data_IF_843880755579
#
_entry.id   IF_843880755579
#
_cell.length_a   1.000
_cell.length_b   1.000
_cell.length_c   1.000
_cell.angle_alpha   90.00
_cell.angle_beta   90.00
_cell.angle_gamma   90.00
#
_symmetry.space_group_name_H-M   'P 1'
#
loop_
_entity.id
_entity.type
_entity.pdbx_description
1 polymer ?
#
# COMPACT_ATOMS: atom_id res chain seq x y z
N UNK A 1 -16.49 -3.52 -8.87
CA UNK A 1 -16.99 -2.64 -7.63
C UNK A 1 -16.56 -1.34 -8.36
N UNK A 2 -17.51 -0.29 -7.51
CA UNK A 2 -17.54 0.91 -7.82
C UNK A 2 -16.72 1.76 -6.81
N UNK A 3 -14.95 1.99 -7.25
CA UNK A 3 -14.95 2.83 -6.39
C UNK A 3 -15.14 4.42 -5.51
N UNK A 4 -15.31 4.78 -4.22
CA UNK A 4 -15.89 6.37 -4.63
C UNK A 4 -14.90 7.45 -4.43
N UNK A 5 -15.66 8.16 -5.46
CA UNK A 5 -14.69 9.23 -5.88
C UNK A 5 -14.92 10.48 -5.20
N UNK A 6 -13.28 10.55 -4.32
CA UNK A 6 -13.90 12.04 -3.69
C UNK A 6 -12.90 13.25 -3.95
N UNK A 7 -13.28 14.23 -4.31
CA UNK A 7 -12.55 15.29 -4.43
C UNK A 7 -11.20 15.51 -3.84
N UNK A 8 -10.42 15.71 -4.34
CA UNK A 8 -9.14 15.82 -3.49
C UNK A 8 -9.23 16.56 -2.47
N UNK A 9 -9.38 17.84 -2.48
CA UNK A 9 -9.97 19.07 -1.36
C UNK A 9 -10.95 18.82 -0.86
N UNK A 10 -11.95 17.87 -0.90
CA UNK A 10 -12.61 17.53 0.25
C UNK A 10 -12.22 16.12 1.53
N UNK A 11 -10.87 15.80 1.15
CA UNK A 11 -10.08 14.97 2.07
C UNK A 11 -9.18 15.26 3.03
N UNK A 12 -9.48 15.50 4.49
CA UNK A 12 -9.07 16.43 5.37
C UNK A 12 -7.98 15.70 5.43
N UNK A 13 -6.67 16.60 5.64
CA UNK A 13 -5.15 16.25 5.85
C UNK A 13 -5.04 15.91 6.98
N UNK A 14 -4.19 14.93 7.30
CA UNK A 14 -3.67 14.63 8.76
C UNK A 14 -2.09 14.13 8.54
N UNK A 15 -1.84 15.34 9.97
CA UNK A 15 -0.23 15.80 9.63
C UNK A 15 0.31 14.52 9.79
N UNK A 16 1.38 13.95 9.32
CA UNK A 16 2.69 12.95 8.99
C UNK A 16 2.64 12.46 11.20
N UNK A 17 2.72 12.99 12.07
CA UNK A 17 3.00 12.77 13.34
C UNK A 17 1.56 12.61 13.98
N UNK A 18 0.61 12.80 13.54
CA UNK A 18 -0.58 12.68 13.96
C UNK A 18 -1.12 10.73 13.28
N UNK A 19 -0.07 10.55 11.97
CA UNK A 19 -0.45 9.68 11.75
C UNK A 19 0.45 8.46 12.43
N UNK A 20 1.67 8.38 12.86
CA UNK A 20 2.46 8.43 13.41
C UNK A 20 1.96 7.80 14.89
N UNK A 21 1.30 8.94 15.59
CA UNK A 21 0.84 8.47 16.66
C UNK A 21 -0.66 7.36 16.66
N UNK A 22 -1.65 7.42 15.62
CA UNK A 22 -2.19 6.61 15.34
C UNK A 22 -1.87 5.42 14.98
N UNK A 23 -0.96 4.94 14.38
CA UNK A 23 -0.05 3.70 14.34
C UNK A 23 0.47 3.28 15.29
N UNK A 24 1.35 3.87 16.05
CA UNK A 24 1.61 3.64 17.70
C UNK A 24 0.59 3.18 18.65
N UNK A 25 -0.40 3.80 18.32
CA UNK A 25 -2.22 3.69 19.45
C UNK A 25 -2.90 2.09 18.74
N UNK A 26 -2.37 2.08 17.77
CA UNK A 26 -2.69 0.64 16.86
C UNK A 26 -2.45 -0.94 17.69
N UNK A 27 -0.91 -0.26 18.11
CA UNK A 27 -0.09 -1.76 18.25
C UNK A 27 -0.54 -1.91 19.85
N UNK A 28 -0.38 -0.43 20.32
CA UNK A 28 -0.22 -0.49 22.32
C UNK A 28 -1.44 -1.16 22.71
N UNK A 29 -2.44 -0.15 22.51
CA UNK A 29 -3.87 -0.40 22.65
C UNK A 29 -4.73 -1.57 22.57
N UNK A 30 -4.88 -1.51 20.78
CA UNK A 30 -5.21 -2.89 20.22
C UNK A 30 -4.25 -4.08 19.81
N UNK A 31 -3.05 -3.98 20.14
CA UNK A 31 -2.38 -5.63 19.57
C UNK A 31 -2.62 -5.06 18.25
N UNK A 32 -2.62 -4.41 17.34
CA UNK A 32 -2.66 -4.53 15.93
C UNK A 32 -1.47 -4.42 15.49
N UNK A 33 -0.11 -5.42 15.22
CA UNK A 33 0.79 -5.00 14.95
C UNK A 33 0.91 -4.32 13.44
N UNK A 34 2.19 -3.40 13.39
CA UNK A 34 2.66 -2.61 11.91
C UNK A 34 2.38 -3.93 10.53
N UNK A 35 2.85 -4.74 10.61
CA UNK A 35 2.45 -5.64 9.61
C UNK A 35 0.77 -5.83 9.35
N UNK A 36 0.09 -5.86 10.16
CA UNK A 36 -1.34 -6.16 10.02
C UNK A 36 -1.74 -4.87 9.18
N UNK A 37 -1.14 -3.95 9.52
CA UNK A 37 -1.97 -2.25 9.03
C UNK A 37 -1.17 -2.43 7.82
N UNK A 38 -0.03 -2.77 7.30
CA UNK A 38 0.29 -3.33 6.04
C UNK A 38 -0.30 -4.31 5.46
N UNK A 39 -0.73 -5.27 5.64
CA UNK A 39 -1.44 -6.63 4.92
C UNK A 39 -2.42 -5.89 4.37
N UNK A 40 -3.35 -5.31 5.02
CA UNK A 40 -4.71 -4.41 4.79
C UNK A 40 -4.56 -3.05 3.76
N UNK A 41 -3.71 -2.37 4.37
CA UNK A 41 -3.73 -1.61 3.34
C UNK A 41 -2.92 -1.57 1.81
N UNK A 42 -2.15 -3.20 1.85
CA UNK A 42 -1.83 -3.71 0.10
C UNK A 42 -2.96 -4.49 -0.19
N UNK A 43 -3.87 -4.86 0.47
CA UNK A 43 -5.16 -5.68 0.70
C UNK A 43 -5.94 -4.86 -0.43
N UNK A 44 -6.35 -3.90 0.07
CA UNK A 44 -7.18 -2.25 -0.07
C UNK A 44 -6.35 -1.74 -1.53
N UNK A 45 -5.32 -1.89 -1.54
CA UNK A 45 -4.90 -1.59 -2.76
C UNK A 45 -4.31 -2.38 -3.90
N UNK A 46 -4.46 -3.77 -3.43
CA UNK A 46 -4.83 -4.49 -3.97
C UNK A 46 -6.18 -4.69 -5.28
N UNK A 47 -6.87 -4.53 -4.55
CA UNK A 47 -8.37 -4.23 -5.11
C UNK A 47 -8.71 -3.48 -5.75
N UNK A 48 -7.92 -2.00 -5.58
CA UNK A 48 -8.08 -0.55 -6.20
C UNK A 48 -7.62 -1.13 -7.65
N UNK A 49 -6.32 -1.68 -7.34
CA UNK A 49 -5.64 -1.83 -8.67
C UNK A 49 -6.95 -2.80 -9.16
N UNK A 50 -6.82 -3.66 -8.97
CA UNK A 50 -7.46 -5.28 -9.96
C UNK A 50 -8.76 -4.59 -10.42
N UNK A 51 -9.56 -3.78 -9.74
CA UNK A 51 -10.72 -3.50 -10.28
C UNK A 51 -10.62 -2.31 -11.31
N UNK A 52 -9.54 -1.64 -11.09
CA UNK A 52 -8.50 -0.66 -11.90
C UNK A 52 -8.68 -0.72 -13.51
N UNK A 53 -8.01 -2.04 -13.11
CA UNK A 53 -7.84 -2.66 -14.37
C UNK A 53 -8.83 -3.69 -15.33
N UNK A 54 -10.00 -3.84 -14.63
CA UNK A 54 -10.76 -4.66 -15.15
C UNK A 54 -10.46 -6.21 -15.01
N UNK A 55 -10.02 -6.71 -13.97
CA UNK A 55 -9.12 -7.71 -13.65
C UNK A 55 -7.65 -7.79 -13.84
N UNK A 56 -7.15 -8.06 -12.76
CA UNK A 56 -5.22 -8.12 -12.95
C UNK A 56 -4.71 -9.84 -13.80
N UNK A 57 -5.43 -10.62 -13.93
CA UNK A 57 -5.65 -11.67 -14.41
C UNK A 57 -4.50 -11.58 -16.00
N UNK A 58 -3.56 -11.96 -16.57
CA UNK A 58 -2.52 -11.66 -17.97
C UNK A 58 -2.00 -10.28 -18.12
N UNK A 59 -2.63 -9.40 -17.02
CA UNK A 59 -1.71 -8.05 -17.27
C UNK A 59 -0.56 -7.97 -16.83
N UNK A 60 0.36 -7.36 -17.13
CA UNK A 60 1.87 -7.19 -16.87
C UNK A 60 1.42 -5.84 -15.81
N UNK A 61 2.35 -6.25 -14.89
CA UNK A 61 2.42 -5.06 -13.61
C UNK A 61 3.78 -4.78 -13.14
N UNK A 62 4.21 -3.61 -12.79
CA UNK A 62 5.45 -3.43 -12.48
C UNK A 62 5.36 -2.60 -11.33
N UNK A 63 5.76 -3.02 -10.16
CA UNK A 63 6.04 -2.70 -8.99
C UNK A 63 7.28 -1.91 -8.77
N UNK A 64 7.28 -0.59 -8.21
CA UNK A 64 8.69 0.08 -7.80
C UNK A 64 8.45 0.40 -6.43
N UNK A 65 9.04 -0.29 -5.26
CA UNK A 65 9.64 -0.65 -4.30
C UNK A 65 10.33 0.23 -3.22
N UNK A 66 10.11 1.87 -2.52
CA UNK A 66 11.18 2.15 -1.84
C UNK A 66 11.65 1.57 -0.80
N UNK A 67 12.56 2.01 -0.18
CA UNK A 67 12.98 1.44 1.13
C UNK A 67 12.32 1.12 2.68
N UNK A 68 11.54 2.24 2.68
CA UNK A 68 10.50 2.61 3.42
C UNK A 68 9.26 1.62 3.88
N UNK A 69 8.23 1.93 4.62
CA UNK A 69 6.69 1.26 4.66
C UNK A 69 6.19 1.22 3.63
N UNK A 70 6.37 2.30 2.59
CA UNK A 70 5.06 2.29 1.25
C UNK A 70 5.38 1.26 0.40
N UNK A 71 7.17 1.06 0.55
CA UNK A 71 7.29 -0.07 -0.26
C UNK A 71 7.13 -1.33 0.05
N UNK A 72 7.16 -1.34 1.51
CA UNK A 72 6.34 -2.73 1.97
C UNK A 72 4.99 -2.69 1.60
N UNK A 73 4.50 -2.16 1.39
CA UNK A 73 2.89 -2.09 0.86
C UNK A 73 2.92 -2.50 -0.59
N UNK A 74 3.90 -1.86 -0.92
CA UNK A 74 3.90 -2.14 -3.00
C UNK A 74 3.90 -3.38 -2.93
N UNK A 75 5.15 -4.13 -2.38
CA UNK A 75 5.96 -5.13 -2.28
C UNK A 75 4.67 -6.65 -1.79
N UNK A 76 3.89 -6.18 -0.72
CA UNK A 76 2.59 -7.02 -0.27
C UNK A 76 1.53 -6.60 -1.30
N UNK A 77 1.08 -5.41 -1.97
CA UNK A 77 0.19 -5.20 -2.74
C UNK A 77 0.61 -6.15 -4.53
N UNK A 78 1.86 -6.26 -4.32
CA UNK A 78 2.63 -6.98 -5.77
C UNK A 78 2.00 -8.67 -5.25
N UNK A 79 2.21 -9.07 -3.95
CA UNK A 79 1.72 -10.33 -4.09
C UNK A 79 0.22 -10.83 -3.87
N UNK A 80 -0.54 -10.24 -3.72
CA UNK A 80 -1.85 -10.11 -3.72
C UNK A 80 -2.19 -9.97 -5.61
N UNK A 81 -1.62 -9.50 -6.23
CA UNK A 81 -1.87 -8.93 -7.74
C UNK A 81 -1.45 -10.38 -8.08
N UNK A 82 -0.36 -10.88 -7.70
CA UNK A 82 0.41 -12.20 -8.47
C UNK A 82 -1.07 -13.45 -8.14
N UNK A 83 -1.17 -13.30 -7.10
CA UNK A 83 -2.81 -14.21 -6.70
C UNK A 83 -3.65 -14.39 -7.62
N UNK A 84 -3.59 -12.89 -8.41
CA UNK A 84 -5.14 -12.73 -9.17
C UNK A 84 -4.56 -13.43 -10.25
N UNK A 85 -3.55 -13.24 -10.63
CA UNK A 85 -3.15 -13.92 -12.03
C UNK A 85 -2.29 -12.92 -13.13
N UNK A 86 -2.12 -11.74 -12.25
CA UNK A 86 -0.83 -10.94 -12.92
C UNK A 86 0.18 -11.32 -12.92
N UNK A 87 0.98 -11.05 -14.37
CA UNK A 87 1.96 -11.16 -14.86
C UNK A 87 3.37 -10.15 -13.54
N UNK A 88 3.95 -10.39 -12.44
CA UNK A 88 4.39 -9.17 -11.89
C UNK A 88 5.92 -8.95 -11.93
N UNK A 89 6.42 -7.98 -12.11
CA UNK A 89 7.67 -7.80 -11.69
C UNK A 89 8.26 -6.32 -11.00
N UNK A 90 8.74 -7.32 -9.86
CA UNK A 90 8.76 -5.86 -8.73
C UNK A 90 10.48 -5.12 -8.85
N UNK A 91 10.70 -3.91 -8.71
CA UNK A 91 12.14 -3.38 -8.89
C UNK A 91 12.28 -2.72 -7.70
N UNK A 92 12.90 -3.01 -6.48
CA UNK A 92 13.00 -2.28 -4.93
C UNK A 92 14.00 -1.44 -5.18
N UNK A 93 13.99 -0.01 -5.12
CA UNK A 93 14.99 1.18 -5.17
C UNK A 93 15.39 1.08 -3.99
N UNK A 94 17.00 1.89 -4.24
CA UNK A 94 17.36 2.30 -2.37
C UNK A 94 16.83 3.53 -2.75
N UNK A 95 16.95 4.02 -0.79
CA UNK A 95 16.23 5.43 -0.81
C UNK A 95 17.24 6.31 -1.42
N UNK A 96 16.30 7.14 -2.18
CA UNK A 96 17.43 8.81 -2.76
C UNK A 96 18.20 9.50 -1.43
N UNK A 97 18.11 9.19 -0.22
CA UNK A 97 18.93 9.75 1.23
C UNK A 97 18.63 8.54 2.26
N UNK A 98 20.07 7.88 2.51
CA UNK A 98 20.19 6.62 3.10
C UNK A 98 19.79 6.65 4.73
N UNK A 99 19.59 8.58 4.87
CA UNK A 99 19.40 9.18 6.17
C UNK A 99 17.73 9.64 6.60
N UNK A 100 17.10 8.94 5.03
CA UNK A 100 15.44 9.36 5.06
C UNK A 100 14.79 8.16 5.90
N UNK A 101 14.65 7.72 7.21
CA UNK A 101 13.65 6.77 7.76
C UNK A 101 13.03 8.00 9.04
#
# INVERSE_FOLDING_TARGET
>A
MTWPRVPWDQVIPVPSAELRAADAAARERFGIAPLQLMEIAAWQLARFVDAWLDGAAGKRVLVVAGSGNNGGDALCTARFLAQRGAALQASVVPAHDPNSL
#
